data_IF_737664594864
#
_entry.id   IF_737664594864
#
_cell.length_a   1.000
_cell.length_b   1.000
_cell.length_c   1.000
_cell.angle_alpha   90.00
_cell.angle_beta   90.00
_cell.angle_gamma   90.00
#
_symmetry.space_group_name_H-M   'P 1'
#
loop_
_entity.id
_entity.type
_entity.pdbx_description
1 polymer ?
#
# COMPACT_ATOMS: atom_id res chain seq x y z
N UNK A 1 -18.04 30.04 41.73
CA UNK A 1 -17.96 30.09 41.96
C UNK A 1 -18.14 29.49 40.41
N UNK A 2 -17.76 29.63 40.40
CA UNK A 2 -17.23 29.14 40.01
C UNK A 2 -17.45 28.55 38.93
N UNK A 3 -16.99 28.73 38.32
CA UNK A 3 -16.99 28.10 37.56
C UNK A 3 -16.42 27.46 37.12
N UNK A 4 -15.87 27.44 36.92
CA UNK A 4 -15.04 27.55 36.69
C UNK A 4 -14.82 26.41 36.09
N UNK A 5 -14.94 26.01 36.08
CA UNK A 5 -14.53 25.19 36.08
C UNK A 5 -14.29 24.96 34.96
N UNK A 6 -15.24 24.70 34.44
CA UNK A 6 -14.86 24.65 33.37
C UNK A 6 -14.12 24.93 33.27
N UNK A 7 -13.52 25.05 33.39
CA UNK A 7 -12.45 24.93 32.49
C UNK A 7 -12.19 24.02 31.95
N UNK A 8 -12.76 23.53 32.64
CA UNK A 8 -12.83 22.53 31.62
C UNK A 8 -11.76 22.45 30.64
N UNK A 9 -11.22 23.62 30.43
CA UNK A 9 -10.45 22.89 29.41
C UNK A 9 -9.26 22.19 29.83
N UNK A 10 -9.17 22.05 31.09
CA UNK A 10 -8.13 20.75 31.22
C UNK A 10 -8.85 19.46 30.22
N UNK A 11 -9.51 19.55 29.75
CA UNK A 11 -9.76 18.31 29.19
C UNK A 11 -8.98 18.16 27.25
N UNK A 12 -8.48 19.70 26.91
CA UNK A 12 -8.13 19.86 26.16
C UNK A 12 -6.82 19.09 26.18
N UNK A 13 -6.26 19.47 26.78
CA UNK A 13 -4.67 18.73 27.58
C UNK A 13 -4.45 17.62 26.86
N UNK A 14 -5.38 16.64 27.66
CA UNK A 14 -5.24 15.44 28.10
C UNK A 14 -4.80 14.75 27.01
N UNK A 15 -5.82 14.78 25.91
CA UNK A 15 -5.64 13.48 25.06
C UNK A 15 -5.08 13.79 24.21
N UNK A 16 -3.76 14.26 24.65
CA UNK A 16 -2.66 14.86 23.70
C UNK A 16 -1.75 13.51 23.63
N UNK A 17 -0.99 12.73 24.42
CA UNK A 17 -0.97 11.49 24.27
C UNK A 17 -1.11 10.41 23.54
N UNK A 18 -2.63 10.16 23.99
CA UNK A 18 -3.79 9.07 22.86
C UNK A 18 -3.68 9.87 21.74
N UNK A 19 -3.73 10.64 21.55
CA UNK A 19 -4.34 11.18 20.44
C UNK A 19 -2.68 10.61 19.74
N UNK A 20 -1.28 10.83 19.89
CA UNK A 20 -0.50 10.45 18.83
C UNK A 20 -0.20 8.97 19.10
N UNK A 21 -0.74 8.07 20.40
CA UNK A 21 -1.22 7.23 19.94
C UNK A 21 -1.79 6.45 19.21
N UNK A 22 -2.97 6.93 19.33
CA UNK A 22 -3.38 5.94 18.63
C UNK A 22 -3.91 6.86 16.68
N UNK A 23 -3.08 7.99 16.49
CA UNK A 23 -2.36 7.97 15.19
C UNK A 23 -1.55 6.87 14.99
N UNK A 24 -0.56 6.34 15.93
CA UNK A 24 -0.07 5.39 15.14
C UNK A 24 -0.56 4.23 14.71
N UNK A 25 -1.92 3.72 15.32
CA UNK A 25 -2.44 2.65 14.80
C UNK A 25 -3.18 2.91 13.81
N UNK A 26 -4.10 4.09 13.31
CA UNK A 26 -4.36 4.82 12.19
C UNK A 26 -3.93 4.37 10.72
N UNK A 27 -4.65 3.73 10.16
CA UNK A 27 -4.22 3.08 8.36
C UNK A 27 -3.85 4.26 7.89
N UNK A 28 -4.30 5.40 8.37
CA UNK A 28 -4.56 7.14 7.63
C UNK A 28 -2.86 7.81 7.89
N UNK A 29 -2.16 7.47 8.86
CA UNK A 29 -0.81 8.01 9.66
C UNK A 29 0.08 7.79 8.50
N UNK A 30 1.08 8.70 8.59
CA UNK A 30 2.20 9.14 7.90
C UNK A 30 3.25 9.39 8.72
N UNK A 31 4.26 8.84 9.33
CA UNK A 31 5.15 9.26 10.35
C UNK A 31 6.35 10.51 9.06
N UNK A 32 6.50 11.26 10.11
CA UNK A 32 6.95 12.57 9.39
C UNK A 32 7.99 12.26 8.44
N UNK A 33 8.83 11.36 8.73
CA UNK A 33 10.25 10.79 8.23
C UNK A 33 10.04 10.13 6.94
N UNK A 34 8.77 10.08 6.80
CA UNK A 34 8.31 8.95 5.64
C UNK A 34 8.37 10.24 4.14
N UNK A 35 8.02 9.53 2.78
CA UNK A 35 8.25 10.33 2.08
C UNK A 35 7.91 9.67 0.75
N UNK A 36 7.41 10.00 -0.61
CA UNK A 36 7.13 9.59 -1.41
C UNK A 36 8.55 9.08 -2.15
N UNK A 37 9.89 8.40 -2.12
CA UNK A 37 10.74 8.28 -2.40
C UNK A 37 11.03 6.98 -1.69
N UNK A 38 10.70 6.46 -0.57
CA UNK A 38 10.81 5.72 0.20
C UNK A 38 10.47 3.90 -0.83
N UNK A 39 11.75 3.34 -1.04
CA UNK A 39 11.75 1.94 -1.64
C UNK A 39 11.46 0.84 -0.71
N UNK A 40 10.55 0.61 -1.36
CA UNK A 40 9.85 -0.96 -0.43
C UNK A 40 10.13 -2.55 -0.37
N UNK A 41 11.04 -2.76 -1.75
CA UNK A 41 12.13 -3.38 -1.90
C UNK A 41 13.60 -3.52 -2.33
N UNK A 42 14.03 -4.21 -2.05
CA UNK A 42 15.82 -3.88 -2.37
C UNK A 42 15.89 -4.11 -3.65
N UNK A 43 14.82 -5.08 -4.40
CA UNK A 43 15.00 -5.22 -5.64
C UNK A 43 14.16 -4.99 -6.63
N UNK A 44 14.01 -4.19 -7.57
CA UNK A 44 12.75 -3.75 -8.13
C UNK A 44 12.34 -5.16 -8.92
N UNK A 45 10.24 -5.21 -8.53
CA UNK A 45 10.10 -5.72 -10.00
C UNK A 45 10.55 -5.86 -11.22
N UNK A 46 10.83 -7.04 -11.84
CA UNK A 46 11.32 -6.87 -13.11
C UNK A 46 10.79 -7.84 -14.15
N UNK A 47 9.36 -8.57 -13.33
CA UNK A 47 8.53 -9.44 -14.45
C UNK A 47 8.34 -10.74 -13.82
N UNK A 48 7.74 -11.42 -14.26
CA UNK A 48 7.04 -13.17 -14.24
C UNK A 48 8.76 -13.74 -12.72
N UNK A 49 9.80 -13.50 -13.17
CA UNK A 49 10.52 -14.21 -12.69
C UNK A 49 10.75 -13.62 -10.98
N UNK A 50 10.78 -12.57 -11.04
CA UNK A 50 10.58 -12.23 -9.22
C UNK A 50 9.10 -11.66 -9.15
N UNK A 51 8.66 -11.77 -9.61
CA UNK A 51 7.12 -11.56 -9.04
C UNK A 51 6.46 -11.75 -7.68
N UNK A 52 6.81 -13.36 -7.12
CA UNK A 52 6.40 -13.79 -6.05
C UNK A 52 7.07 -13.16 -4.97
N UNK A 53 8.55 -13.53 -5.36
CA UNK A 53 9.32 -12.74 -4.06
C UNK A 53 8.92 -11.15 -3.67
N UNK A 54 8.80 -10.47 -5.01
CA UNK A 54 8.78 -8.97 -4.52
C UNK A 54 7.33 -8.78 -4.27
N UNK A 55 6.35 -9.56 -4.48
CA UNK A 55 4.93 -9.33 -3.95
C UNK A 55 4.89 -9.53 -2.42
N UNK A 56 6.32 -11.13 -1.74
CA UNK A 56 5.63 -10.93 -0.51
C UNK A 56 6.48 -9.83 0.30
N UNK A 57 7.77 -9.34 -0.51
CA UNK A 57 8.13 -8.23 0.39
C UNK A 57 7.58 -7.15 0.52
N UNK A 58 6.66 -6.94 -0.55
CA UNK A 58 5.81 -5.72 -0.29
C UNK A 58 4.78 -5.76 0.62
N UNK A 59 4.25 -6.87 0.67
CA UNK A 59 3.47 -7.36 1.73
C UNK A 59 3.90 -6.93 2.52
N UNK A 60 5.25 -7.80 3.19
CA UNK A 60 5.70 -7.19 4.85
C UNK A 60 5.62 -6.08 5.09
N UNK A 61 6.52 -5.65 4.33
CA UNK A 61 6.51 -3.48 4.39
C UNK A 61 5.27 -3.23 4.38
N UNK A 62 4.58 -2.85 3.80
CA UNK A 62 3.38 -2.81 3.70
C UNK A 62 2.27 -3.01 4.82
N UNK A 63 2.91 -4.04 5.56
CA UNK A 63 1.75 -4.34 6.67
C UNK A 63 2.34 -4.21 7.42
N UNK A 64 3.90 -3.73 8.25
CA UNK A 64 4.33 -3.66 8.68
C UNK A 64 4.56 -1.85 9.14
N UNK A 65 3.78 -1.04 8.29
CA UNK A 65 3.74 0.34 8.44
C UNK A 65 1.95 0.08 8.69
N UNK A 66 1.34 -0.94 8.79
CA UNK A 66 -0.32 -0.79 8.33
C UNK A 66 -0.81 -0.21 7.41
N UNK A 67 -0.22 -0.02 5.90
CA UNK A 67 -0.59 -0.30 4.83
C UNK A 67 -1.30 -0.99 3.88
N UNK A 68 -0.87 -2.36 4.32
CA UNK A 68 -1.67 -3.26 3.29
C UNK A 68 -2.83 -3.09 2.93
N UNK A 69 -3.59 -2.32 3.60
CA UNK A 69 -5.30 -2.39 3.70
C UNK A 69 -5.41 -1.76 2.31
N UNK A 70 -4.45 -0.55 1.79
CA UNK A 70 -5.12 -0.19 0.32
C UNK A 70 -4.77 -0.69 -1.03
N UNK A 71 -4.40 -2.15 -1.03
CA UNK A 71 -3.79 -2.67 -1.45
C UNK A 71 -4.81 -3.75 -1.88
N UNK A 72 -5.15 -4.73 -0.67
CA UNK A 72 -5.73 -5.62 -0.79
C UNK A 72 -7.41 -5.27 -0.78
N UNK A 73 -8.03 -4.24 -0.29
CA UNK A 73 -9.07 -3.90 -0.25
C UNK A 73 -10.11 -3.57 0.84
N UNK A 74 -9.23 -3.92 1.86
CA UNK A 74 -9.90 -3.96 3.24
C UNK A 74 -10.23 -2.40 3.76
N UNK A 75 -9.26 -1.64 3.06
CA UNK A 75 -9.69 -0.07 3.18
C UNK A 75 -10.24 0.79 1.35
N UNK A 76 -11.70 0.79 2.05
CA UNK A 76 -12.32 1.34 0.91
C UNK A 76 -11.51 3.02 0.59
N UNK A 77 -12.21 2.95 -0.87
CA UNK A 77 -11.56 4.26 -1.55
C UNK A 77 -13.04 5.44 -0.90
N UNK A 78 -12.58 6.12 -0.37
CA UNK A 78 -13.74 7.41 0.50
C UNK A 78 -14.35 8.35 -0.52
N UNK A 79 -15.76 8.69 -0.33
CA UNK A 79 -16.06 9.68 -0.90
C UNK A 79 -15.95 10.99 -0.86
N UNK A 80 -15.22 11.88 -1.52
CA UNK A 80 -14.91 13.19 -1.69
C UNK A 80 -15.54 14.03 -0.87
N UNK A 81 -16.87 13.77 -0.42
CA UNK A 81 -17.24 14.60 0.80
C UNK A 81 -16.80 14.26 2.14
N UNK A 82 -16.40 13.03 2.23
CA UNK A 82 -15.91 12.32 3.81
C UNK A 82 -14.53 13.59 4.13
N UNK A 83 -14.86 13.93 5.59
CA UNK A 83 -14.04 14.88 6.27
C UNK A 83 -13.09 14.02 6.16
N UNK A 84 -12.29 12.51 5.66
CA UNK A 84 -11.44 11.95 5.90
C UNK A 84 -10.64 11.70 4.64
N UNK A 85 -11.78 12.27 3.86
CA UNK A 85 -10.75 11.82 2.17
C UNK A 85 -9.50 12.36 2.37
N UNK A 86 -9.00 13.61 2.57
CA UNK A 86 -8.02 14.23 2.26
C UNK A 86 -6.84 13.25 2.84
N UNK A 87 -6.76 12.96 3.80
CA UNK A 87 -5.93 11.90 4.72
C UNK A 87 -5.73 10.38 3.80
N UNK A 88 -6.93 9.84 3.56
CA UNK A 88 -7.16 8.67 2.75
C UNK A 88 -6.21 8.82 1.85
N UNK A 89 -6.53 9.73 0.82
CA UNK A 89 -6.12 10.25 -0.62
C UNK A 89 -4.50 10.74 -0.25
N UNK A 90 -3.99 11.25 0.39
CA UNK A 90 -2.60 11.11 1.05
C UNK A 90 -1.64 9.73 0.82
N UNK A 91 -2.72 9.15 2.02
CA UNK A 91 -1.80 7.61 2.07
C UNK A 91 -2.03 7.43 0.95
N UNK A 92 -3.19 6.81 0.37
CA UNK A 92 -2.94 6.15 -0.94
C UNK A 92 -2.23 6.83 -2.05
N UNK A 93 -2.19 8.02 -2.21
CA UNK A 93 -1.27 8.25 -3.18
C UNK A 93 0.24 8.12 -3.12
N UNK A 94 0.79 8.34 -1.86
CA UNK A 94 1.74 8.07 -1.27
C UNK A 94 2.42 6.54 -1.47
N UNK A 95 1.03 5.46 -0.99
CA UNK A 95 1.69 4.60 -1.08
C UNK A 95 1.71 3.70 -2.83
N UNK A 96 0.76 4.15 -3.71
CA UNK A 96 1.06 4.03 -5.13
C UNK A 96 2.53 4.70 -5.42
N UNK A 97 3.13 5.71 -5.12
CA UNK A 97 4.14 6.15 -5.13
C UNK A 97 5.30 5.10 -4.85
N UNK A 98 5.11 4.76 -3.72
CA UNK A 98 6.05 3.54 -2.76
C UNK A 98 6.15 2.04 -4.17
N UNK A 99 5.26 1.95 -4.35
CA UNK A 99 5.00 0.64 -5.39
C UNK A 99 5.61 0.95 -6.87
N UNK A 100 5.27 2.24 -7.07
CA UNK A 100 5.86 2.15 -8.46
C UNK A 100 7.25 2.68 -8.23
N UNK A 101 7.47 3.37 -7.21
CA UNK A 101 9.45 3.02 -6.91
C UNK A 101 10.30 2.13 -6.84
N UNK A 102 9.33 0.86 -6.65
CA UNK A 102 9.90 -0.48 -6.72
C UNK A 102 9.80 -1.13 -7.60
N UNK A 103 9.11 -0.89 -8.93
CA UNK A 103 9.30 -0.98 -10.22
C UNK A 103 10.32 -1.01 -11.09
N UNK A 104 11.15 -1.89 -12.08
CA UNK A 104 11.92 -1.48 -13.08
C UNK A 104 11.13 -0.68 -14.20
N UNK A 105 12.07 0.35 -14.85
CA UNK A 105 11.66 1.33 -15.52
C UNK A 105 10.51 1.07 -16.99
N UNK A 106 10.51 -0.37 -17.28
CA UNK A 106 9.87 -0.67 -18.17
C UNK A 106 8.48 -0.84 -17.70
N UNK A 107 8.48 -1.46 -16.52
CA UNK A 107 7.08 -1.47 -15.92
C UNK A 107 6.35 -0.48 -14.89
N UNK A 108 7.72 0.47 -14.71
CA UNK A 108 6.97 1.82 -14.48
C UNK A 108 6.34 2.91 -15.58
N UNK A 109 6.57 2.16 -16.84
CA UNK A 109 6.41 3.33 -18.03
C UNK A 109 4.77 2.64 -18.57
N UNK A 110 4.61 1.15 -18.36
CA UNK A 110 3.38 0.39 -18.52
C UNK A 110 2.38 0.78 -17.24
N UNK A 111 2.59 1.22 -16.26
CA UNK A 111 1.53 1.39 -15.40
C UNK A 111 1.43 2.70 -14.97
N UNK A 112 1.92 3.86 -15.81
CA UNK A 112 2.32 5.49 -15.55
C UNK A 112 0.65 5.70 -15.30
N UNK A 113 -0.17 5.54 -15.81
CA UNK A 113 -1.71 5.66 -15.96
C UNK A 113 -2.50 5.45 -15.04
N UNK A 114 -2.21 4.52 -13.98
CA UNK A 114 -3.04 3.54 -13.03
C UNK A 114 -2.91 5.28 -11.85
N UNK A 115 -4.19 5.22 -11.03
CA UNK A 115 -4.17 6.19 -10.27
C UNK A 115 -4.16 5.84 -9.12
N UNK A 116 -4.39 4.77 -8.63
CA UNK A 116 -4.74 3.66 -7.39
C UNK A 116 -3.51 2.67 -7.03
N UNK A 117 -3.42 2.70 -5.88
CA UNK A 117 -2.27 1.71 -5.28
C UNK A 117 -2.85 0.07 -5.37
N UNK A 118 -4.57 -0.04 -5.34
CA UNK A 118 -4.88 -1.10 -5.37
C UNK A 118 -5.19 -1.66 -6.88
N UNK A 119 -5.55 -0.50 -7.50
CA UNK A 119 -5.60 -0.82 -9.20
C UNK A 119 -4.13 -1.00 -9.67
N UNK A 120 -3.51 -0.76 -9.69
CA UNK A 120 -1.59 -1.52 -9.48
C UNK A 120 -1.77 -2.86 -9.26
N UNK A 121 -2.14 -3.06 -8.02
CA UNK A 121 -1.55 -4.27 -7.12
C UNK A 121 -2.12 -5.47 -7.76
N UNK A 122 -3.30 -4.55 -8.39
CA UNK A 122 -4.30 -6.09 -8.86
C UNK A 122 -3.90 -6.15 -10.42
N UNK A 123 -3.07 -4.90 -11.09
CA UNK A 123 -2.97 -5.05 -12.62
C UNK A 123 -1.83 -5.91 -12.59
N UNK A 124 -0.86 -5.78 -11.76
CA UNK A 124 0.75 -6.43 -11.36
C UNK A 124 -0.08 -7.94 -11.04
N UNK A 125 -0.69 -8.36 -10.24
CA UNK A 125 -0.91 -9.79 -9.86
C UNK A 125 -1.61 -10.12 -11.77
N UNK A 126 -2.39 -9.61 -12.05
CA UNK A 126 -3.28 -9.67 -13.08
C UNK A 126 -2.16 -10.34 -14.16
N UNK A 127 -1.50 -9.64 -14.54
CA UNK A 127 0.02 -9.88 -15.60
C UNK A 127 0.73 -10.67 -15.00
N UNK A 128 0.93 -10.61 -13.98
CA UNK A 128 2.42 -11.43 -14.03
C UNK A 128 2.21 -12.43 -12.91
N UNK A 129 1.24 -12.84 -12.13
CA UNK A 129 1.22 -13.92 -11.49
C UNK A 129 0.00 -15.30 -12.34
N UNK A 130 -0.73 -14.11 -12.88
CA UNK A 130 -1.70 -15.42 -13.86
C UNK A 130 -0.71 -16.69 -15.05
N UNK A 131 -0.07 -15.81 -15.53
CA UNK A 131 1.04 -16.47 -15.96
C UNK A 131 1.74 -17.41 -15.72
N UNK A 132 1.89 -17.21 -14.97
CA UNK A 132 3.20 -18.40 -14.13
C UNK A 132 1.81 -19.79 -13.76
N UNK A 133 0.71 -20.00 -14.01
CA UNK A 133 0.61 -20.90 -13.46
C UNK A 133 0.02 -21.60 -14.99
N UNK A 134 -0.63 -21.25 -16.01
CA UNK A 134 -0.95 -22.05 -17.28
C UNK A 134 0.66 -22.17 -18.02
N UNK A 135 1.43 -21.41 -17.35
CA UNK A 135 3.01 -21.58 -18.23
C UNK A 135 3.86 -22.67 -17.93
N UNK A 136 3.45 -23.32 -16.40
CA UNK A 136 3.65 -24.48 -15.48
C UNK A 136 3.23 -25.37 -15.80
N UNK A 137 2.00 -25.03 -16.67
CA UNK A 137 0.45 -26.44 -17.16
C UNK A 137 1.66 -26.88 -18.15
N UNK A 138 1.44 -25.89 -19.68
CA UNK A 138 2.23 -25.85 -20.73
C UNK A 138 3.97 -26.54 -20.47
N UNK A 139 4.48 -26.18 -19.94
CA UNK A 139 5.87 -27.04 -19.57
C UNK A 139 5.80 -28.70 -19.44
N UNK A 140 4.94 -28.73 -18.15
CA UNK A 140 4.37 -29.66 -17.49
C UNK A 140 4.09 -30.84 -19.22
N UNK A 141 3.20 -30.29 -19.96
CA UNK A 141 2.93 -31.12 -20.99
C UNK A 141 3.55 -31.53 -22.14
N UNK A 142 4.68 -30.40 -22.10
CA UNK A 142 5.44 -30.24 -22.92
C UNK A 142 6.67 -31.71 -22.51
N UNK A 143 7.11 -31.80 -21.33
CA UNK A 143 7.73 -32.86 -20.76
C UNK A 143 6.75 -34.16 -20.93
N UNK A 144 5.62 -34.01 -21.15
CA UNK A 144 5.01 -35.55 -20.86
C UNK A 144 5.13 -35.71 -22.39
N UNK A 145 5.13 -35.05 -23.42
CA UNK A 145 5.54 -35.16 -25.02
C UNK A 145 6.84 -36.34 -25.49
N UNK A 146 7.78 -34.94 -24.83
CA UNK A 146 8.94 -35.61 -24.51
C UNK A 146 9.48 -37.31 -24.11
N UNK A 147 8.18 -37.95 -23.52
CA UNK A 147 8.68 -39.13 -22.49
C UNK A 147 8.04 -40.06 -24.07
#
# INVERSE_FOLDING_TARGET
MALDPSSAPSSSSTPTGSAAMADEYDPFFLPVNENFGLILTSQPLVGLENYMTWARFVFLALSSKNKFGFVNGSISELDPTSPLFNSWNTCSTTILSWLTNSLSPDLKASVMYINSARDLWIDLKNRLSQDNTPRLFELQKEISHLV
#
